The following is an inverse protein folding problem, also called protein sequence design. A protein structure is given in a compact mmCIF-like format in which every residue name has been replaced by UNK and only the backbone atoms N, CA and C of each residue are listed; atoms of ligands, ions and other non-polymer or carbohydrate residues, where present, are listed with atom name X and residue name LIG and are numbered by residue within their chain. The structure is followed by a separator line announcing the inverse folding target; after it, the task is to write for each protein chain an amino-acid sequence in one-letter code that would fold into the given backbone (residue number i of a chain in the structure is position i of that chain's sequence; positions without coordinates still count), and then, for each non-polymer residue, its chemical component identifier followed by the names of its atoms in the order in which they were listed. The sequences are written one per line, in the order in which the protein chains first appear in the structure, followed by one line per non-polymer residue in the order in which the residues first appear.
data_IF_524982803536
#
_entry.id   IF_524982803536
#
_cell.length_a   1.000
_cell.length_b   1.000
_cell.length_c   1.000
_cell.angle_alpha   90.00
_cell.angle_beta   90.00
_cell.angle_gamma   90.00
#
_symmetry.space_group_name_H-M   'P 1'
#
loop_
_entity.id
_entity.type
_entity.pdbx_description
1 polymer ?
#
# COMPACT_ATOMS: atom_id res chain seq x y z
N UNK A 1 -2.76 6.52 1.39
CA UNK A 1 -1.75 5.64 -0.07
C UNK A 1 -3.01 4.56 -0.83
N UNK A 2 -3.09 4.65 -1.68
CA UNK A 2 -4.31 4.13 -2.48
C UNK A 2 -3.18 4.34 -4.02
N UNK A 3 -3.71 2.74 -5.06
CA UNK A 3 -3.54 3.30 -6.08
C UNK A 3 -5.21 3.67 -6.82
N UNK A 4 -5.20 5.05 -7.79
CA UNK A 4 -5.62 5.33 -8.92
C UNK A 4 -5.40 4.96 -10.17
N UNK A 5 -6.92 4.86 -11.02
CA UNK A 5 -6.81 4.04 -12.13
C UNK A 5 -7.45 4.84 -13.21
N UNK A 6 -6.97 5.35 -14.08
CA UNK A 6 -7.72 6.21 -15.42
C UNK A 6 -7.94 5.21 -16.66
N UNK A 7 -9.08 5.09 -16.62
CA UNK A 7 -9.72 3.83 -18.26
C UNK A 7 -8.85 4.65 -19.54
N UNK A 8 -8.34 4.03 -20.45
CA UNK A 8 -7.62 4.05 -21.80
C UNK A 8 -8.01 3.02 -22.33
N UNK A 9 -8.40 3.00 -23.20
CA UNK A 9 -8.94 1.58 -24.76
C UNK A 9 -8.12 2.06 -25.67
N UNK A 10 -7.03 3.33 -26.05
CA UNK A 10 -6.48 3.05 -27.22
C UNK A 10 -5.22 2.88 -27.11
N UNK A 11 -4.19 3.23 -28.39
CA UNK A 11 -2.96 1.76 -28.33
C UNK A 11 -2.17 2.95 -27.34
N UNK A 12 -0.99 2.62 -26.08
CA UNK A 12 -0.66 3.31 -25.91
C UNK A 12 0.75 1.91 -25.30
N UNK A 13 2.14 2.28 -25.23
CA UNK A 13 3.31 1.15 -24.52
C UNK A 13 2.79 1.45 -22.98
N UNK A 14 2.37 2.56 -22.63
CA UNK A 14 2.41 2.73 -21.34
C UNK A 14 0.99 2.26 -20.26
N UNK A 15 0.30 2.09 -21.25
CA UNK A 15 -1.29 1.50 -20.86
C UNK A 15 -0.89 0.03 -19.79
N UNK A 16 -1.57 0.24 -18.93
CA UNK A 16 -1.47 -1.61 -18.14
C UNK A 16 -2.41 -2.23 -18.04
N UNK A 17 -3.07 -3.14 -18.12
CA UNK A 17 -4.36 -4.47 -18.39
C UNK A 17 -4.73 -4.99 -16.84
N UNK A 18 -5.77 -3.88 -16.55
CA UNK A 18 -6.11 -3.79 -15.14
C UNK A 18 -7.30 -4.53 -15.11
N UNK A 19 -7.36 -5.57 -14.48
CA UNK A 19 -8.20 -7.22 -14.76
C UNK A 19 -9.06 -7.59 -13.41
N UNK A 20 -9.04 -6.69 -12.42
CA UNK A 20 -9.52 -6.12 -11.24
C UNK A 20 -10.58 -4.85 -11.45
N UNK A 21 -10.70 -4.29 -11.97
CA UNK A 21 -10.85 -2.72 -12.09
C UNK A 21 -12.11 -2.84 -13.51
N UNK A 22 -13.20 -2.17 -13.04
CA UNK A 22 -14.29 -2.33 -14.50
C UNK A 22 -13.64 -1.42 -15.47
N UNK A 23 -12.81 -0.61 -15.70
CA UNK A 23 -11.82 0.12 -16.64
C UNK A 23 -11.19 -0.98 -17.85
N UNK A 24 -10.92 -2.25 -17.54
CA UNK A 24 -10.16 -3.01 -18.04
C UNK A 24 -8.66 -2.70 -18.43
N UNK A 25 -8.32 -1.50 -19.26
CA UNK A 25 -7.43 -1.35 -19.75
C UNK A 25 -7.07 0.52 -19.46
N UNK A 26 -5.90 0.59 -18.74
CA UNK A 26 -5.57 2.06 -17.97
C UNK A 26 -4.22 2.59 -17.64
N UNK A 27 -4.42 3.67 -17.44
CA UNK A 27 -2.98 4.15 -16.60
C UNK A 27 -3.03 3.78 -15.02
N UNK A 28 -2.44 3.36 -14.50
CA UNK A 28 -2.31 3.11 -13.37
C UNK A 28 -1.42 4.86 -12.30
N UNK A 29 -1.46 5.14 -11.02
CA UNK A 29 -0.98 6.06 -10.05
C UNK A 29 -0.90 5.59 -8.85
N UNK A 30 -0.01 5.56 -8.15
CA UNK A 30 0.30 5.39 -6.80
C UNK A 30 -0.02 7.08 -6.19
N UNK A 31 -0.56 7.10 -5.36
CA UNK A 31 -1.72 8.78 -4.37
C UNK A 31 -1.71 8.39 -2.77
N UNK A 32 -1.00 9.06 -2.44
CA UNK A 32 -1.25 10.00 -0.95
C UNK A 32 -2.50 10.88 -1.42
N UNK A 33 -3.50 10.30 -0.55
CA UNK A 33 -4.98 10.95 -0.60
C UNK A 33 -5.12 11.28 0.85
N UNK A 34 -6.21 12.38 0.83
CA UNK A 34 -6.78 12.49 2.33
C UNK A 34 -8.10 13.22 2.02
N UNK A 35 -9.09 12.38 2.80
CA UNK A 35 -10.65 13.30 2.69
C UNK A 35 -11.29 13.80 1.20
N UNK A 36 -10.68 12.64 0.17
CA UNK A 36 -11.19 12.36 -1.45
C UNK A 36 -9.98 13.82 -1.81
N UNK A 37 -9.12 14.42 -1.49
CA UNK A 37 -8.24 15.32 -2.09
C UNK A 37 -7.23 14.35 -2.38
N UNK A 38 -6.36 14.98 -3.72
CA UNK A 38 -5.01 13.52 -3.80
C UNK A 38 -4.01 15.02 -3.60
N UNK A 39 -3.42 14.85 -2.73
CA UNK A 39 -1.62 15.49 -2.38
C UNK A 39 -0.59 14.89 -3.00
N UNK A 40 -0.34 14.15 -3.53
CA UNK A 40 1.17 13.52 -4.05
C UNK A 40 0.61 12.01 -5.01
N UNK A 41 0.80 11.97 -6.29
CA UNK A 41 0.37 11.23 -7.00
C UNK A 41 1.70 10.63 -7.82
N UNK A 42 1.94 9.30 -8.58
CA UNK A 42 2.80 9.41 -9.56
C UNK A 42 2.58 8.55 -9.99
N UNK A 43 2.71 8.09 -11.82
CA UNK A 43 2.13 7.12 -12.74
C UNK A 43 3.55 5.72 -12.41
N UNK A 44 2.43 4.72 -12.43
CA UNK A 44 3.47 3.45 -12.28
C UNK A 44 4.95 3.09 -13.31
N UNK A 45 4.28 3.68 -14.46
CA UNK A 45 4.60 3.81 -15.64
C UNK A 45 6.27 4.88 -15.78
N UNK A 46 5.74 5.91 -14.97
CA UNK A 46 7.05 7.18 -14.75
C UNK A 46 8.41 6.31 -14.18
N UNK A 47 9.21 6.93 -14.42
CA UNK A 47 10.99 6.51 -13.69
C UNK A 47 10.83 7.14 -12.54
N UNK A 48 10.89 5.77 -11.67
CA UNK A 48 11.16 5.48 -10.39
C UNK A 48 12.82 5.15 -10.12
N UNK A 49 13.58 6.62 -9.95
CA UNK A 49 14.68 6.50 -9.59
C UNK A 49 14.86 5.29 -8.92
N UNK A 50 16.70 5.00 -8.95
CA UNK A 50 17.47 3.97 -9.11
C UNK A 50 16.77 3.51 -6.86
N UNK A 51 16.41 2.04 -7.11
CA UNK A 51 16.06 1.72 -5.60
C UNK A 51 16.52 2.47 -4.05
N UNK A 52 15.56 3.01 -3.91
CA UNK A 52 15.30 4.08 -2.39
C UNK A 52 16.21 2.64 -1.41
N UNK A 53 15.68 1.12 -1.36
CA UNK A 53 16.11 0.24 -0.62
C UNK A 53 16.30 -0.76 -1.54
N UNK A 54 17.45 -1.71 -1.48
CA UNK A 54 18.00 -2.26 -2.86
C UNK A 54 17.03 -3.62 -2.54
N UNK A 55 16.77 -3.94 -0.98
CA UNK A 55 15.81 -5.29 -1.02
C UNK A 55 14.60 -4.89 -1.09
N UNK A 56 13.95 -3.82 -1.55
CA UNK A 56 12.32 -3.05 -1.69
C UNK A 56 11.94 -4.21 -3.01
N UNK A 57 11.04 -3.83 -3.37
CA UNK A 57 10.26 -4.44 -4.36
C UNK A 57 9.86 -3.63 -5.31
N UNK A 58 9.94 -3.58 -6.30
CA UNK A 58 9.79 -2.32 -7.51
C UNK A 58 7.92 -1.06 -6.71
N UNK A 59 7.22 -1.93 -6.31
CA UNK A 59 6.15 -1.58 -5.32
C UNK A 59 6.22 -0.93 -4.30
N UNK A 60 7.03 -1.21 -3.23
CA UNK A 60 7.60 -0.26 -1.95
C UNK A 60 8.47 0.45 -2.13
N UNK A 61 9.25 0.64 -3.45
CA UNK A 61 9.98 1.30 -3.85
C UNK A 61 9.27 2.67 -4.11
N UNK A 62 8.22 2.45 -4.86
CA UNK A 62 7.97 3.95 -5.92
C UNK A 62 6.64 4.05 -4.30
N UNK A 63 6.21 3.38 -3.49
CA UNK A 63 5.72 4.10 -2.21
C UNK A 63 6.56 5.19 -1.15
N UNK A 64 7.83 4.22 -1.31
CA UNK A 64 8.62 4.93 -0.28
C UNK A 64 8.95 6.46 -1.30
N UNK A 65 9.18 6.32 -1.94
CA UNK A 65 9.32 8.20 -2.96
C UNK A 65 8.18 8.83 -2.82
N UNK A 66 7.23 8.22 -2.56
CA UNK A 66 5.91 9.15 -2.71
C UNK A 66 5.49 9.79 -1.44
N UNK A 67 6.13 8.56 -0.31
CA UNK A 67 6.22 9.08 0.67
C UNK A 67 7.50 10.10 1.76
N UNK A 68 8.75 9.95 0.57
CA UNK A 68 9.50 11.22 0.91
C UNK A 68 9.29 12.56 -0.03
N UNK A 69 8.24 12.36 -0.79
CA UNK A 69 7.93 14.00 -1.47
C UNK A 69 6.98 14.31 -0.75
N UNK A 70 6.27 13.69 0.94
CA UNK A 70 5.55 14.45 1.49
C UNK A 70 7.02 15.01 2.72
N UNK A 71 6.56 16.53 2.90
CA UNK A 71 7.80 17.32 3.76
C UNK A 71 7.28 17.23 4.85
N UNK A 72 6.76 16.32 5.62
CA UNK A 72 5.97 16.46 6.93
C UNK A 72 6.42 15.14 7.65
N UNK A 73 7.36 15.51 8.80
CA UNK A 73 7.53 14.65 9.91
C UNK A 73 6.55 13.78 10.30
N UNK A 74 6.43 12.88 10.65
CA UNK A 74 5.88 11.76 11.89
C UNK A 74 4.24 11.65 10.72
N UNK A 75 4.34 11.92 9.52
CA UNK A 75 2.99 11.97 8.61
C UNK A 75 1.98 10.10 9.21
N UNK A 76 0.92 10.02 9.83
CA UNK A 76 0.72 8.48 9.44
C UNK A 76 -0.20 8.64 7.92
N UNK A 77 0.64 7.62 7.52
CA UNK A 77 0.00 6.78 6.32
C UNK A 77 -0.72 5.18 6.45
N UNK A 78 -1.82 5.68 5.93
CA UNK A 78 -2.64 4.81 5.97
C UNK A 78 -2.81 4.14 4.59
N UNK A 79 -2.47 2.48 4.35
CA UNK A 79 -2.35 1.49 3.04
C UNK A 79 -3.06 0.19 3.08
N UNK A 80 -3.43 -0.34 2.14
CA UNK A 80 -3.69 -1.14 2.23
C UNK A 80 -2.80 -2.75 2.11
N UNK A 81 -3.55 -3.95 1.58
CA UNK A 81 -2.87 -4.85 2.09
C UNK A 81 -2.25 -5.65 1.18
N UNK A 82 -2.27 -4.77 0.03
CA UNK A 82 -0.89 -4.66 -1.14
C UNK A 82 0.42 -4.58 -0.88
N UNK A 83 0.63 -2.98 -0.55
CA UNK A 83 1.73 -2.19 0.01
C UNK A 83 2.26 -3.03 1.61
N UNK A 84 1.78 -3.86 2.26
CA UNK A 84 2.62 -4.15 3.57
C UNK A 84 3.25 -5.30 3.74
N UNK A 85 4.80 -4.99 4.65
CA UNK A 85 5.09 -5.92 4.80
C UNK A 85 5.89 -5.35 6.15
N UNK A 86 6.59 -6.41 7.11
CA UNK A 86 7.48 -5.19 8.06
C UNK A 86 8.36 -4.85 7.90
N UNK A 87 9.25 -5.29 6.78
CA UNK A 87 10.44 -4.29 6.13
C UNK A 87 9.81 -2.64 5.71
N UNK A 88 8.60 -2.75 4.86
CA UNK A 88 8.57 -1.54 4.44
C UNK A 88 7.81 -0.75 5.63
N UNK A 89 7.35 -1.42 6.79
CA UNK A 89 6.82 -0.19 7.98
C UNK A 89 8.04 0.07 8.89
N UNK A 90 9.34 -0.66 8.61
CA UNK A 90 10.35 0.06 9.11
C UNK A 90 11.46 0.74 8.28
N UNK A 91 11.31 0.91 6.55
CA UNK A 91 11.50 1.53 6.27
C UNK A 91 11.07 2.91 6.24
N UNK A 92 9.76 3.10 6.57
CA UNK A 92 8.55 3.93 6.34
C UNK A 92 9.04 4.65 7.65
N UNK A 93 9.41 4.30 9.03
CA UNK A 93 9.94 4.36 10.36
C UNK A 93 10.79 5.37 10.17
N UNK A 94 12.06 4.40 9.51
CA UNK A 94 13.39 5.38 9.11
C UNK A 94 13.19 7.12 8.37
N UNK A 95 11.65 7.04 7.80
CA UNK A 95 11.85 8.19 7.02
C UNK A 95 10.94 8.87 7.89
N UNK A 96 10.66 8.73 9.37
CA UNK A 96 9.70 9.65 10.48
C UNK A 96 8.19 9.39 9.60
N UNK A 97 7.95 8.33 9.05
CA UNK A 97 6.59 8.14 8.41
C UNK A 97 6.24 6.96 9.84
N UNK A 98 4.82 6.89 9.73
CA UNK A 98 3.99 6.09 10.75
C UNK A 98 3.01 5.10 9.47
N UNK A 99 3.57 4.22 9.61
CA UNK A 99 2.64 3.17 7.95
C UNK A 99 1.00 2.35 9.48
N UNK A 100 -0.19 2.57 8.98
CA UNK A 100 -1.22 2.07 9.66
C UNK A 100 -1.73 1.10 8.34
N UNK A 101 -2.03 -0.26 8.54
CA UNK A 101 -2.18 -1.16 7.57
C UNK A 101 -2.87 -2.40 8.13
N UNK A 102 -3.79 -3.07 7.15
CA UNK A 102 -3.83 -4.35 7.26
C UNK A 102 -2.81 -5.20 6.83
N UNK A 103 -2.49 -6.48 7.23
CA UNK A 103 -1.53 -7.37 6.82
C UNK A 103 -2.34 -8.44 6.85
N UNK A 104 -1.50 -9.29 5.50
CA UNK A 104 -1.94 -10.86 4.97
C UNK A 104 -1.48 -11.60 6.67
N UNK A 105 -1.79 -12.23 6.93
CA UNK A 105 -1.30 -12.99 7.37
C UNK A 105 -0.05 -14.15 7.35
N UNK A 106 0.45 -14.82 6.26
CA UNK A 106 1.42 -14.46 6.05
C UNK A 106 2.25 -14.50 4.77
N UNK A 107 3.86 -14.63 4.49
CA UNK A 107 4.45 -13.82 3.86
C UNK A 107 4.80 -12.33 4.53
N UNK A 108 4.94 -11.97 5.34
CA UNK A 108 4.90 -10.51 5.58
C UNK A 108 6.22 -10.04 6.05
N UNK A 109 6.56 -11.27 7.24
CA UNK A 109 7.36 -11.15 8.24
C UNK A 109 7.08 -10.38 9.27
N UNK A 110 6.14 -10.78 9.34
CA UNK A 110 4.89 -10.37 10.87
C UNK A 110 5.02 -11.02 12.00
N UNK A 111 5.40 -10.87 13.43
CA UNK A 111 5.92 -11.76 14.30
C UNK A 111 4.37 -12.58 14.76
N UNK A 112 4.38 -13.85 15.17
CA UNK A 112 3.47 -14.21 15.26
C UNK A 112 2.31 -14.14 15.86
N UNK A 113 2.69 -12.76 16.97
CA UNK A 113 1.60 -12.48 17.85
C UNK A 113 0.83 -11.68 18.05
N UNK A 114 1.11 -11.00 16.31
CA UNK A 114 -0.10 -10.12 15.61
C UNK A 114 -0.74 -11.16 14.40
N UNK A 115 -0.37 -12.08 14.10
CA UNK A 115 -0.83 -12.68 13.89
C UNK A 115 -3.00 -13.62 14.02
N UNK A 116 -3.48 -13.09 13.16
CA UNK A 116 -4.95 -13.47 13.44
C UNK A 116 -5.23 -14.40 12.24
N UNK A 117 -5.80 -15.91 12.87
CA UNK A 117 -6.52 -17.28 11.91
C UNK A 117 -7.30 -16.76 11.31
N UNK A 118 -7.37 -16.68 10.13
CA UNK A 118 -9.46 -16.14 9.41
C UNK A 118 -10.17 -16.96 10.04
N UNK A 119 -10.94 -15.81 10.12
CA UNK A 119 -12.49 -16.87 10.68
C UNK A 119 -13.41 -17.10 9.47
N UNK A 120 -13.50 -17.98 8.82
CA UNK A 120 -14.50 -17.91 7.76
C UNK A 120 -15.61 -18.26 7.83
N UNK A 121 -16.12 -18.98 8.85
CA UNK A 121 -17.77 -18.93 9.51
C UNK A 121 -18.25 -17.72 9.70
N UNK A 122 -19.60 -17.98 9.01
CA UNK A 122 -20.42 -16.56 9.18
C UNK A 122 -21.08 -16.45 10.26
N UNK A 123 -21.22 -17.15 11.02
CA UNK A 123 -21.76 -17.69 12.49
C UNK A 123 -20.52 -16.76 13.30
N UNK A 124 -19.59 -16.96 13.07
CA UNK A 124 -18.60 -16.40 14.11
C UNK A 124 -17.83 -15.29 13.49
N UNK A 125 -18.14 -14.35 12.63
CA UNK A 125 -17.55 -13.01 12.37
C UNK A 125 -17.93 -11.61 12.85
N UNK A 126 -19.13 -12.56 13.81
CA UNK A 126 -19.33 -11.49 14.47
C UNK A 126 -18.81 -11.22 16.20
N UNK A 127 -18.74 -12.17 16.48
CA UNK A 127 -17.33 -12.96 17.70
C UNK A 127 -15.89 -12.27 17.01
N UNK A 128 -15.71 -12.07 16.05
CA UNK A 128 -14.44 -11.76 15.88
C UNK A 128 -14.39 -10.40 15.53
N UNK A 129 -15.67 -9.77 15.80
CA UNK A 129 -15.39 -8.33 15.73
C UNK A 129 -14.50 -7.70 16.88
N UNK A 130 -13.61 -6.91 16.58
CA UNK A 130 -13.09 -6.23 18.66
C UNK A 130 -12.00 -7.45 18.99
N UNK A 131 -11.77 -8.25 17.90
CA UNK A 131 -10.86 -8.89 18.64
C UNK A 131 -9.39 -8.74 18.13
N UNK A 132 -9.72 -7.39 17.01
CA UNK A 132 -8.34 -7.12 16.53
C UNK A 132 -6.85 -7.03 17.73
N UNK A 133 -6.05 -7.99 16.83
CA UNK A 133 -4.23 -7.52 17.48
C UNK A 133 -3.39 -7.08 16.76
N UNK A 134 -3.05 -5.79 17.51
CA UNK A 134 -2.32 -4.74 17.23
C UNK A 134 -0.67 -4.54 17.53
N UNK A 135 -0.46 -3.87 16.96
CA UNK A 135 1.41 -3.76 17.53
C UNK A 135 1.94 -2.47 17.06
N UNK A 136 2.14 -1.65 17.52
CA UNK A 136 2.86 -0.91 17.16
C UNK A 136 4.72 -0.91 17.64
N UNK A 137 4.97 -1.00 16.31
CA UNK A 137 6.78 -1.77 16.16
C UNK A 137 7.30 -0.26 16.35
#
# INVERSE_FOLDING_TARGET
MNEIDIGFQGRSALKEKITYKGEGDGFLADAICDRGYVYIWKFRNDFCPSLVEQDASPLHNRCLRLAELCEYDWLSITFDNLFTSKKYLEWLLARKKYGTCVCRASGRGLPACVIQEAVTRKADLEAAVGTLKVRCL
#
